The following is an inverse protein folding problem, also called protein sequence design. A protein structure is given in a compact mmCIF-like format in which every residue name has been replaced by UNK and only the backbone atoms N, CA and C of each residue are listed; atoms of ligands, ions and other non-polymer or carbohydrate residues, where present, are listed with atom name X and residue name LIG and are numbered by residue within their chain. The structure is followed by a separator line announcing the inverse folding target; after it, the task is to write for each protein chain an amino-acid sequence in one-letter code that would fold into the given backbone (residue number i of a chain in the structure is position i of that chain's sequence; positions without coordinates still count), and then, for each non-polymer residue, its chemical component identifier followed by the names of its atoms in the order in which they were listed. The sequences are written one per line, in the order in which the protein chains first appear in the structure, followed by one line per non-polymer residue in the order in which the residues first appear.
data_IF_167086242064
#
_entry.id   IF_167086242064
#
_cell.length_a   1.000
_cell.length_b   1.000
_cell.length_c   1.000
_cell.angle_alpha   90.00
_cell.angle_beta   90.00
_cell.angle_gamma   90.00
#
_symmetry.space_group_name_H-M   'P 1'
#
loop_
_entity.id
_entity.type
_entity.pdbx_description
1 polymer ?
#
# COMPACT_ATOMS: atom_id res chain seq x y z
N UNK A 1 21.67 11.74 15.64
CA UNK A 1 21.64 11.18 14.06
C UNK A 1 21.64 10.00 13.85
N UNK A 2 22.15 9.23 14.41
CA UNK A 2 22.24 7.43 14.08
C UNK A 2 21.21 6.78 14.37
N UNK A 3 20.19 6.83 15.26
CA UNK A 3 19.24 6.26 15.47
C UNK A 3 17.56 6.18 14.27
N UNK A 4 17.96 7.88 13.51
CA UNK A 4 17.05 7.74 12.94
C UNK A 4 17.16 7.44 11.38
N UNK A 5 18.21 7.30 11.13
CA UNK A 5 18.25 6.62 9.93
C UNK A 5 18.19 4.92 9.36
N UNK A 6 18.11 4.65 10.58
CA UNK A 6 18.15 2.95 10.92
C UNK A 6 16.42 2.67 10.79
N UNK A 7 15.72 3.68 11.30
CA UNK A 7 13.83 3.50 11.51
C UNK A 7 13.25 3.35 9.68
N UNK A 8 14.27 4.56 9.01
CA UNK A 8 13.34 4.28 7.93
C UNK A 8 13.78 2.91 6.54
N UNK A 9 14.81 2.45 7.02
CA UNK A 9 15.53 1.16 6.18
C UNK A 9 13.69 -0.01 7.05
N UNK A 10 13.78 0.06 8.12
CA UNK A 10 12.20 -0.76 8.22
C UNK A 10 11.12 -0.85 7.84
N UNK A 11 11.00 0.41 7.47
CA UNK A 11 9.15 0.65 7.07
C UNK A 11 8.86 -0.12 5.81
N UNK A 12 9.54 -1.00 5.06
CA UNK A 12 9.58 -1.63 4.00
C UNK A 12 9.85 -2.32 3.60
N UNK A 13 10.39 -3.29 4.86
CA UNK A 13 10.88 -4.97 4.97
C UNK A 13 9.84 -5.00 6.22
N UNK A 14 9.64 -6.52 6.24
CA UNK A 14 8.66 -7.72 6.53
C UNK A 14 9.12 -7.44 8.07
N UNK A 15 9.78 -6.34 9.04
CA UNK A 15 10.46 -6.00 10.60
C UNK A 15 9.46 -5.57 11.07
N UNK A 16 9.89 -5.71 12.61
CA UNK A 16 9.13 -4.62 13.62
C UNK A 16 9.79 -3.69 13.25
N UNK A 17 8.86 -2.56 13.38
CA UNK A 17 9.03 -0.85 13.19
C UNK A 17 8.79 -0.29 14.16
N UNK A 18 7.59 -1.05 14.85
CA UNK A 18 7.10 -0.31 16.54
C UNK A 18 5.40 0.59 16.08
N UNK A 19 5.22 0.44 14.58
CA UNK A 19 4.18 1.17 14.58
C UNK A 19 3.09 -0.31 14.22
N UNK A 20 1.76 0.32 14.51
CA UNK A 20 0.99 -0.61 14.22
C UNK A 20 0.97 -1.43 12.89
N UNK A 21 0.19 -2.74 13.18
CA UNK A 21 0.18 -3.87 12.60
C UNK A 21 -1.02 -4.73 12.59
N UNK A 22 -1.84 -4.70 11.47
CA UNK A 22 -2.84 -6.00 11.45
C UNK A 22 -2.37 -7.11 11.98
N UNK A 23 -3.68 -7.56 13.03
CA UNK A 23 -3.54 -8.85 13.11
C UNK A 23 -4.57 -9.73 12.41
N UNK A 24 -3.76 -10.61 11.87
CA UNK A 24 -3.66 -11.44 10.63
C UNK A 24 -3.33 -12.96 11.07
N UNK A 25 -4.61 -13.97 10.62
CA UNK A 25 -4.32 -15.65 9.80
C UNK A 25 -3.37 -15.87 8.90
N UNK A 26 -2.73 -17.50 9.34
CA UNK A 26 -1.91 -17.75 8.24
C UNK A 26 -2.65 -17.86 6.78
N UNK A 27 -3.76 -17.28 6.55
CA UNK A 27 -4.86 -17.26 5.28
C UNK A 27 -4.19 -15.68 4.90
N UNK A 28 -3.71 -15.09 5.54
CA UNK A 28 -3.03 -13.64 4.54
C UNK A 28 -1.81 -14.20 4.25
N UNK A 29 -0.84 -15.01 4.46
CA UNK A 29 0.28 -15.29 3.32
C UNK A 29 -0.47 -15.84 2.17
N UNK A 30 -1.54 -16.61 2.07
CA UNK A 30 -2.07 -17.26 0.96
C UNK A 30 -2.54 -16.18 0.25
N UNK A 31 -3.14 -15.11 0.74
CA UNK A 31 -4.01 -13.86 0.09
C UNK A 31 -3.24 -13.18 -0.80
N UNK A 32 -1.71 -12.36 0.18
CA UNK A 32 -0.98 -11.57 -0.42
C UNK A 32 -0.16 -12.16 -1.45
N UNK A 33 0.38 -13.65 -1.30
CA UNK A 33 1.04 -13.75 -2.57
C UNK A 33 0.52 -13.93 -3.76
N UNK A 34 -0.80 -13.81 -3.80
CA UNK A 34 -1.65 -14.24 -4.56
C UNK A 34 -1.76 -13.16 -5.27
N UNK A 35 -1.77 -11.69 -4.50
CA UNK A 35 -2.13 -9.96 -5.13
C UNK A 35 -0.76 -10.13 -5.61
N UNK A 36 0.64 -10.10 -4.77
CA UNK A 36 1.91 -9.77 -5.17
C UNK A 36 2.16 -10.10 -6.81
N UNK A 37 1.67 -11.82 -7.14
CA UNK A 37 2.19 -11.80 -8.15
C UNK A 37 1.01 -11.23 -9.25
N UNK A 38 -0.87 -11.24 -9.00
CA UNK A 38 -1.22 -10.34 -9.75
C UNK A 38 -0.19 -8.65 -10.08
N UNK A 39 -0.06 -8.23 -9.04
CA UNK A 39 0.79 -6.75 -9.06
C UNK A 39 1.95 -7.01 -10.17
N UNK A 40 2.68 -7.95 -9.81
CA UNK A 40 3.58 -7.86 -10.57
C UNK A 40 3.43 -8.26 -12.05
N UNK A 41 2.49 -9.42 -12.63
CA UNK A 41 2.40 -9.55 -14.00
C UNK A 41 1.41 -8.12 -14.57
N UNK A 42 0.58 -7.19 -14.16
CA UNK A 42 -0.16 -6.77 -14.25
C UNK A 42 0.62 -5.40 -14.98
N UNK A 43 1.67 -4.55 -13.57
CA UNK A 43 2.29 -3.65 -14.08
C UNK A 43 3.31 -3.86 -15.12
N UNK A 44 3.97 -5.30 -14.92
CA UNK A 44 5.03 -5.59 -16.20
C UNK A 44 4.09 -5.55 -17.64
N UNK A 45 3.08 -6.03 -17.70
CA UNK A 45 2.47 -5.73 -19.14
C UNK A 45 1.74 -4.55 -19.65
N UNK A 46 1.00 -4.12 -18.11
CA UNK A 46 0.47 -2.64 -18.82
C UNK A 46 0.91 -1.50 -18.71
N UNK A 47 2.62 -1.41 -17.99
CA UNK A 47 3.12 -0.49 -18.62
C UNK A 47 3.64 -0.44 -20.09
N UNK A 48 3.64 -1.00 -20.65
CA UNK A 48 3.71 -1.21 -21.96
C UNK A 48 2.97 -0.64 -23.44
N UNK A 49 1.63 -0.30 -22.41
CA UNK A 49 0.66 -0.32 -23.04
C UNK A 49 0.48 1.76 -23.23
N UNK A 50 -0.12 2.01 -23.92
CA UNK A 50 -1.01 3.57 -23.78
C UNK A 50 -2.23 3.48 -22.95
N UNK A 51 -1.49 3.64 -21.88
CA UNK A 51 -2.37 4.38 -20.51
C UNK A 51 -2.13 5.86 -20.21
N UNK A 52 -3.41 6.32 -19.81
CA UNK A 52 -2.99 7.53 -19.04
C UNK A 52 -1.93 7.82 -17.99
N UNK A 53 -2.53 6.97 -16.73
CA UNK A 53 -1.80 6.42 -15.62
C UNK A 53 -2.42 4.98 -15.19
N UNK A 54 -1.56 4.57 -14.66
CA UNK A 54 -1.84 3.14 -13.75
C UNK A 54 -1.82 3.43 -12.69
N UNK A 55 -2.94 3.22 -11.62
CA UNK A 55 -3.24 3.30 -10.18
C UNK A 55 -3.43 2.30 -9.63
N UNK A 56 -2.87 2.25 -8.13
CA UNK A 56 -3.29 1.24 -7.67
C UNK A 56 -4.22 1.91 -6.41
N UNK A 57 -5.23 1.04 -6.34
CA UNK A 57 -6.56 1.40 -5.36
C UNK A 57 -6.61 0.47 -3.72
N UNK A 58 -6.53 0.65 -2.96
CA UNK A 58 -6.48 -0.10 -2.06
C UNK A 58 -7.71 0.15 -0.90
N UNK A 59 -8.76 0.24 -0.75
CA UNK A 59 -9.44 0.55 0.29
C UNK A 59 -9.96 0.47 1.57
N UNK A 60 -9.19 -0.71 2.25
CA UNK A 60 -8.77 -1.57 3.30
C UNK A 60 -7.13 -1.72 3.25
N UNK A 61 -6.84 -0.94 3.36
CA UNK A 61 -5.22 -0.37 3.44
C UNK A 61 -4.92 -1.17 4.83
N UNK A 62 -5.22 -0.83 5.68
CA UNK A 62 -4.29 -1.02 7.50
C UNK A 62 -3.77 -0.44 7.23
N UNK A 63 -2.54 -0.13 8.47
CA UNK A 63 -1.79 0.11 8.41
C UNK A 63 -0.13 -0.38 7.92
N UNK A 64 -0.58 -1.23 7.11
CA UNK A 64 0.78 -1.59 5.49
C UNK A 64 1.97 -2.48 6.10
N UNK A 65 1.28 -3.38 7.17
CA UNK A 65 2.27 -4.49 7.28
C UNK A 65 1.38 -5.55 8.36
N UNK A 66 1.22 -6.90 8.45
CA UNK A 66 0.23 -7.61 9.07
C UNK A 66 1.38 -8.65 10.30
N UNK A 67 1.07 -8.63 11.03
CA UNK A 67 1.47 -9.40 12.06
C UNK A 67 0.58 -11.09 12.13
N UNK A 68 1.14 -11.90 11.65
CA UNK A 68 0.79 -13.55 11.84
C UNK A 68 0.35 -14.30 12.79
N UNK A 69 -0.77 -14.15 13.79
CA UNK A 69 -0.40 -14.87 14.84
C UNK A 69 0.22 -16.40 15.17
N UNK A 70 -0.01 -17.13 14.44
CA UNK A 70 0.25 -18.60 14.41
C UNK A 70 1.44 -18.90 14.24
N UNK A 71 2.68 -18.12 12.99
CA UNK A 71 4.17 -18.19 13.50
C UNK A 71 4.61 -17.21 13.91
N UNK A 72 4.12 -15.72 14.20
CA UNK A 72 4.48 -14.29 14.76
C UNK A 72 5.45 -13.75 13.52
N UNK A 73 4.84 -14.38 12.33
CA UNK A 73 5.80 -13.32 10.83
C UNK A 73 4.86 -12.63 11.05
N UNK A 74 6.04 -11.25 10.48
CA UNK A 74 5.89 -9.92 9.84
C UNK A 74 5.74 -9.82 8.43
N UNK A 75 4.55 -9.22 7.81
CA UNK A 75 4.70 -9.30 6.57
C UNK A 75 4.08 -8.02 6.25
N UNK A 76 4.42 -8.02 4.71
CA UNK A 76 4.08 -6.92 4.27
C UNK A 76 2.42 -6.95 3.50
N UNK A 77 1.52 -5.80 4.23
CA UNK A 77 0.32 -5.57 3.39
C UNK A 77 0.13 -5.37 2.31
N UNK A 78 -1.04 -5.60 1.65
CA UNK A 78 -1.68 -5.23 0.31
C UNK A 78 -0.58 -3.61 -0.14
N UNK A 79 -0.56 -2.49 0.43
CA UNK A 79 -0.03 -1.57 -0.14
C UNK A 79 1.48 -1.10 -0.09
N UNK A 80 1.71 -1.73 0.87
CA UNK A 80 3.38 -2.03 0.58
C UNK A 80 3.92 -2.73 -0.12
N UNK A 81 3.25 -3.62 -0.35
CA UNK A 81 3.24 -4.80 -1.62
C UNK A 81 3.28 -4.07 -3.07
N UNK A 82 2.05 -3.19 -3.30
CA UNK A 82 2.03 -2.52 -4.40
C UNK A 82 3.19 -1.81 -4.59
N UNK A 83 3.63 -0.68 -3.52
CA UNK A 83 4.73 0.69 -3.97
C UNK A 83 5.90 -0.28 -3.78
N UNK A 84 6.25 -1.84 -3.30
CA UNK A 84 7.38 -2.51 -3.88
C UNK A 84 7.29 -2.86 -5.11
N UNK A 85 6.42 -2.60 -5.86
CA UNK A 85 6.07 -3.81 -7.21
C UNK A 85 7.31 -3.24 -8.22
N UNK A 86 7.62 -4.13 -8.93
CA UNK A 86 9.29 -4.14 -9.94
C UNK A 86 9.13 -3.13 -11.07
N UNK A 87 7.71 -2.70 -11.24
CA UNK A 87 7.50 -0.70 -11.58
C UNK A 87 6.75 -0.39 -10.92
N UNK A 88 6.85 1.11 -10.80
CA UNK A 88 6.04 2.34 -10.23
C UNK A 88 4.76 2.28 -10.79
N UNK A 89 4.00 2.07 -9.79
CA UNK A 89 2.30 3.01 -10.19
C UNK A 89 2.37 4.32 -10.26
N UNK A 90 1.63 5.14 -10.99
CA UNK A 90 1.83 6.37 -11.41
C UNK A 90 1.09 7.19 -9.95
N UNK A 91 0.02 6.49 -9.44
CA UNK A 91 -0.92 6.76 -8.06
C UNK A 91 -1.19 5.79 -7.30
N UNK A 92 -1.51 6.12 -6.10
CA UNK A 92 -1.54 4.90 -5.34
C UNK A 92 -3.01 5.59 -4.57
N UNK A 93 -3.62 5.37 -4.06
CA UNK A 93 -5.19 5.57 -3.25
C UNK A 93 -5.58 4.37 -2.03
N UNK A 94 -5.25 4.95 -1.18
CA UNK A 94 -5.27 3.90 0.06
C UNK A 94 -5.74 4.52 1.03
N UNK A 95 -7.28 3.58 1.27
CA UNK A 95 -8.26 3.70 2.54
C UNK A 95 -8.10 3.03 3.30
N UNK A 96 -8.34 3.53 4.64
CA UNK A 96 -8.80 2.82 5.88
C UNK A 96 -9.94 3.30 6.90
N UNK A 97 -10.88 2.50 7.50
CA UNK A 97 -11.88 3.50 8.38
C UNK A 97 -11.26 3.98 9.44
N UNK A 98 -10.05 3.18 9.98
CA UNK A 98 -9.02 3.62 11.19
C UNK A 98 -8.19 4.48 10.80
N UNK A 99 -8.33 5.89 11.53
CA UNK A 99 -7.00 6.58 11.25
C UNK A 99 -5.38 6.20 11.77
N UNK A 100 -5.33 5.74 12.69
CA UNK A 100 -4.35 4.87 13.15
C UNK A 100 -3.79 4.18 12.21
N UNK A 101 -4.79 3.67 11.45
CA UNK A 101 -3.74 2.73 10.82
C UNK A 101 -3.44 3.27 9.40
N UNK A 102 -4.39 4.82 8.81
CA UNK A 102 -4.11 5.15 7.83
C UNK A 102 -2.48 6.27 8.57
N UNK A 103 -2.39 6.40 9.82
CA UNK A 103 -1.23 7.33 10.33
C UNK A 103 -0.02 6.25 10.05
N UNK A 104 -0.06 4.88 10.64
CA UNK A 104 0.91 4.12 10.57
C UNK A 104 1.84 3.89 9.30
N UNK A 105 0.20 3.54 8.25
CA UNK A 105 0.77 3.25 6.67
C UNK A 105 1.66 4.69 6.26
N UNK A 106 1.02 5.68 6.48
CA UNK A 106 1.74 6.89 6.01
C UNK A 106 3.28 7.50 6.39
N UNK A 107 3.58 6.94 7.62
CA UNK A 107 4.65 7.02 8.08
C UNK A 107 5.55 5.83 7.41
N UNK A 108 5.50 4.52 7.08
CA UNK A 108 5.63 3.66 6.62
C UNK A 108 6.14 3.71 4.99
N UNK A 109 4.69 4.68 4.06
CA UNK A 109 5.02 4.97 2.76
C UNK A 109 6.05 6.22 2.75
N UNK A 110 6.29 7.44 3.72
CA UNK A 110 7.37 8.34 4.16
C UNK A 110 8.83 7.74 3.19
N UNK A 111 9.28 6.21 3.66
CA UNK A 111 10.35 5.71 3.12
C UNK A 111 10.65 5.98 1.64
N UNK A 112 9.52 5.69 0.81
CA UNK A 112 9.77 5.16 -0.34
C UNK A 112 9.86 6.28 -1.40
N UNK A 113 10.46 6.49 -2.31
CA UNK A 113 10.97 7.57 -3.14
C UNK A 113 9.11 7.81 -4.14
N UNK A 114 8.45 6.69 -4.10
CA UNK A 114 7.05 7.10 -4.61
C UNK A 114 6.11 8.05 -3.54
N UNK A 115 6.43 8.34 -2.27
CA UNK A 115 5.67 9.02 -1.54
C UNK A 115 4.78 9.65 -2.06
N UNK A 116 5.36 10.80 -2.82
CA UNK A 116 4.55 11.62 -3.58
C UNK A 116 3.45 11.46 -4.52
N UNK A 117 3.66 10.36 -4.64
CA UNK A 117 1.97 9.57 -5.85
C UNK A 117 0.95 9.11 -4.89
N UNK A 118 1.22 9.31 -3.55
CA UNK A 118 0.25 8.53 -2.43
C UNK A 118 -0.93 9.39 -2.26
N UNK A 119 -2.26 9.12 -2.17
CA UNK A 119 -3.43 9.88 -1.63
C UNK A 119 -3.84 9.18 -0.50
N UNK A 120 -3.51 9.65 0.67
CA UNK A 120 -4.15 8.97 1.84
C UNK A 120 -5.41 9.21 2.11
N UNK A 121 -6.62 8.32 2.71
CA UNK A 121 -8.04 8.61 3.11
C UNK A 121 -8.08 7.84 4.57
N UNK A 122 -9.36 8.55 5.25
CA UNK A 122 -9.49 7.92 6.01
C UNK A 122 -11.18 8.15 5.96
N UNK A 123 -11.55 7.11 6.18
CA UNK A 123 -13.11 6.76 6.76
C UNK A 123 -13.92 5.84 5.98
N UNK A 124 -15.19 6.00 5.80
CA UNK A 124 -15.85 4.62 5.21
C UNK A 124 -15.63 4.54 3.61
N UNK A 125 -14.96 4.20 3.04
CA UNK A 125 -14.82 3.54 1.57
C UNK A 125 -15.95 3.30 0.42
N UNK A 126 -17.15 3.07 0.98
CA UNK A 126 -18.77 3.40 0.39
C UNK A 126 -18.73 4.22 -0.21
N UNK A 127 -18.22 5.93 1.04
CA UNK A 127 -18.65 7.25 0.27
C UNK A 127 -17.44 7.48 -0.08
N UNK A 128 -16.05 7.02 0.03
CA UNK A 128 -14.69 7.49 -0.52
C UNK A 128 -14.34 7.27 -1.30
N UNK A 129 -14.83 6.39 -2.12
CA UNK A 129 -14.61 5.84 -3.45
C UNK A 129 -14.93 6.74 -4.66
N UNK A 130 -16.02 7.42 -4.58
CA UNK A 130 -17.22 8.34 -5.86
C UNK A 130 -15.55 9.39 -5.42
N UNK A 131 -15.25 10.29 -4.47
CA UNK A 131 -14.11 11.09 -4.36
C UNK A 131 -12.85 10.45 -5.33
N UNK A 132 -12.56 9.30 -5.39
CA UNK A 132 -11.47 8.51 -5.68
C UNK A 132 -11.23 8.42 -7.50
N UNK A 133 -12.92 8.02 -8.04
CA UNK A 133 -13.45 8.19 -9.31
C UNK A 133 -13.21 8.58 -9.88
N UNK A 134 -13.68 10.20 -9.25
CA UNK A 134 -13.36 11.83 -9.61
C UNK A 134 -12.28 11.87 -9.91
N UNK A 135 -11.03 11.55 -9.42
CA UNK A 135 -9.71 12.38 -9.30
C UNK A 135 -9.36 11.42 -10.51
N UNK A 136 -9.44 10.17 -10.84
CA UNK A 136 -8.89 9.37 -11.78
C UNK A 136 -9.70 9.71 -13.28
N UNK A 137 -11.13 10.22 -12.96
CA UNK A 137 -11.57 10.72 -14.68
C UNK A 137 -11.33 11.87 -14.78
N UNK A 138 -10.70 12.87 -13.90
CA UNK A 138 -10.12 13.60 -14.36
C UNK A 138 -8.81 13.94 -14.80
N UNK A 139 -7.70 12.87 -14.39
CA UNK A 139 -6.46 12.45 -15.52
C UNK A 139 -7.14 11.57 -16.50
N UNK A 140 -8.05 10.81 -17.03
CA UNK A 140 -8.39 10.11 -18.31
C UNK A 140 -8.76 11.46 -19.23
N UNK A 141 -9.39 12.11 -18.45
CA UNK A 141 -10.24 13.37 -19.69
C UNK A 141 -9.47 14.52 -20.05
N UNK A 142 -7.93 14.41 -19.96
CA UNK A 142 -6.59 14.96 -20.65
C UNK A 142 -6.32 14.20 -21.50
#
# INVERSE_FOLDING_TARGET
MSQEVSGLASYLQPEDDGLLMRDSGQWTNVKLHYLQRYIEMFITRMRKQKWRALNYIDLLAGPGKCFIRENKQIVLGSPLIALKAPHAFDGHYLVDLDSENVKSLQTRCAASSHFGRIRFYTGDCNHLVGYIVSDINATDSR
#
